data_IF_070611674609
#
_entry.id   IF_070611674609
#
_cell.length_a   1.000
_cell.length_b   1.000
_cell.length_c   1.000
_cell.angle_alpha   90.00
_cell.angle_beta   90.00
_cell.angle_gamma   90.00
#
_symmetry.space_group_name_H-M   'P 1'
#
loop_
_entity.id
_entity.type
_entity.pdbx_description
1 polymer ?
#
# COMPACT_ATOMS: atom_id res chain seq x y z
N UNK A 1 -13.27 22.35 -27.01
CA UNK A 1 -14.39 22.17 -27.53
C UNK A 1 -15.85 21.98 -26.02
N UNK A 2 -16.53 22.10 -25.71
CA UNK A 2 -17.32 22.41 -24.37
C UNK A 2 -18.25 21.28 -24.77
N UNK A 3 -18.53 20.22 -24.15
CA UNK A 3 -19.76 19.03 -24.27
C UNK A 3 -20.66 19.94 -24.02
N UNK A 4 -22.15 19.82 -24.60
CA UNK A 4 -23.49 20.24 -24.42
C UNK A 4 -23.91 19.20 -23.70
N UNK A 5 -24.13 19.62 -22.39
CA UNK A 5 -24.55 18.53 -21.91
C UNK A 5 -26.14 18.89 -21.73
N UNK A 6 -26.93 18.18 -22.38
CA UNK A 6 -27.96 18.09 -22.58
C UNK A 6 -29.06 17.87 -20.92
N UNK A 7 -30.30 18.87 -20.51
CA UNK A 7 -31.02 18.57 -19.34
C UNK A 7 -31.61 17.76 -19.46
N UNK A 8 -31.68 16.66 -20.59
CA UNK A 8 -32.19 14.90 -20.76
C UNK A 8 -30.97 14.03 -19.94
N UNK A 9 -29.67 14.99 -19.56
CA UNK A 9 -28.81 13.65 -19.19
C UNK A 9 -28.42 14.28 -18.11
N UNK A 10 -28.86 15.30 -17.40
CA UNK A 10 -29.22 15.17 -15.74
C UNK A 10 -29.92 14.16 -15.12
N UNK A 11 -29.11 13.20 -14.88
CA UNK A 11 -29.92 12.35 -13.95
C UNK A 11 -30.04 12.78 -12.54
N UNK A 12 -31.15 12.48 -11.65
CA UNK A 12 -31.15 12.96 -10.52
C UNK A 12 -30.84 11.47 -10.01
N UNK A 13 -30.12 11.55 -8.73
CA UNK A 13 -29.83 10.13 -7.62
C UNK A 13 -30.86 9.80 -7.01
N UNK A 14 -31.21 8.43 -6.76
CA UNK A 14 -31.96 7.88 -6.06
C UNK A 14 -31.76 7.61 -5.00
N UNK A 15 -32.62 7.71 -3.81
CA UNK A 15 -32.58 7.92 -2.39
C UNK A 15 -32.96 6.13 -2.13
N UNK A 16 -32.29 5.21 -2.31
CA UNK A 16 -32.84 3.63 -1.96
C UNK A 16 -32.02 3.26 -0.68
N UNK A 17 -31.75 3.87 0.22
CA UNK A 17 -31.32 3.01 1.69
C UNK A 17 -31.29 4.58 2.52
N UNK A 18 -31.52 4.06 3.84
CA UNK A 18 -31.02 4.70 4.99
C UNK A 18 -29.76 4.06 5.74
N UNK A 19 -28.90 3.60 5.39
CA UNK A 19 -27.22 3.19 5.35
C UNK A 19 -26.58 4.25 5.30
N UNK A 20 -25.66 4.54 6.02
CA UNK A 20 -24.78 5.86 6.30
C UNK A 20 -24.23 5.96 4.79
N UNK A 21 -23.71 5.03 4.58
CA UNK A 21 -22.91 4.55 3.41
C UNK A 21 -23.28 5.43 2.27
N UNK A 22 -24.62 4.56 1.89
CA UNK A 22 -25.43 4.74 0.77
C UNK A 22 -26.00 6.41 0.65
N UNK A 23 -26.37 6.58 2.14
CA UNK A 23 -26.87 8.23 2.05
C UNK A 23 -25.72 9.20 1.95
N UNK A 24 -24.38 8.64 2.26
CA UNK A 24 -23.21 9.87 2.06
C UNK A 24 -22.87 10.09 0.58
N UNK A 25 -23.10 8.47 -0.26
CA UNK A 25 -23.08 8.67 -1.50
C UNK A 25 -23.84 9.29 -2.01
N UNK A 26 -25.22 8.84 -1.86
CA UNK A 26 -26.18 9.73 -2.78
C UNK A 26 -26.08 11.17 -2.54
N UNK A 27 -26.04 11.41 -1.37
CA UNK A 27 -25.65 12.93 -0.98
C UNK A 27 -25.03 13.99 -1.92
N UNK A 28 -23.40 13.13 -1.88
CA UNK A 28 -22.88 13.31 -3.00
C UNK A 28 -23.21 13.72 -4.57
N UNK A 29 -23.71 13.08 -4.82
CA UNK A 29 -24.08 12.61 -6.29
C UNK A 29 -25.52 13.27 -6.40
N UNK A 30 -26.12 13.79 -5.09
CA UNK A 30 -27.03 15.06 -5.40
C UNK A 30 -26.67 16.36 -5.62
N UNK A 31 -25.42 16.40 -4.74
CA UNK A 31 -24.94 17.98 -5.10
C UNK A 31 -24.37 18.02 -6.17
N UNK A 32 -23.94 17.18 -6.67
CA UNK A 32 -23.21 17.43 -7.80
C UNK A 32 -24.05 17.18 -9.34
N UNK A 33 -25.43 16.61 -8.94
CA UNK A 33 -26.39 16.85 -9.80
C UNK A 33 -27.10 18.49 -9.73
N UNK A 34 -27.57 18.86 -8.63
CA UNK A 34 -28.01 20.29 -8.42
C UNK A 34 -27.03 21.14 -8.84
N UNK A 35 -25.19 21.13 -8.58
CA UNK A 35 -24.63 22.03 -9.30
C UNK A 35 -24.60 21.80 -10.82
N UNK A 36 -24.91 20.93 -11.34
CA UNK A 36 -24.30 20.74 -12.99
C UNK A 36 -26.15 20.59 -13.53
N UNK A 37 -27.23 20.99 -12.39
CA UNK A 37 -28.39 21.46 -13.20
C UNK A 37 -28.38 23.25 -12.88
N UNK A 38 -27.84 23.75 -11.80
CA UNK A 38 -27.52 25.46 -12.10
C UNK A 38 -27.05 25.50 -12.86
N UNK A 39 -25.80 25.30 -12.98
CA UNK A 39 -25.18 25.44 -14.42
C UNK A 39 -25.85 25.52 -16.02
N UNK A 40 -26.80 24.42 -15.90
CA UNK A 40 -27.26 24.17 -17.07
C UNK A 40 -28.55 25.47 -17.14
N UNK A 41 -29.05 25.37 -15.85
CA UNK A 41 -30.44 26.52 -16.20
C UNK A 41 -29.63 28.09 -16.42
N UNK A 42 -28.60 27.83 -16.32
CA UNK A 42 -28.01 29.39 -16.47
C UNK A 42 -27.70 29.26 -17.51
N UNK A 43 -27.20 28.65 -18.20
CA UNK A 43 -26.78 28.63 -19.27
C UNK A 43 -27.90 28.39 -20.70
N UNK A 44 -29.26 27.94 -20.10
CA UNK A 44 -30.51 27.77 -21.00
C UNK A 44 -31.73 28.96 -20.16
N UNK A 45 -30.96 29.58 -19.62
CA UNK A 45 -32.22 30.83 -18.97
C UNK A 45 -33.09 30.27 -18.29
N UNK A 46 -33.35 28.79 -17.67
CA UNK A 46 -34.39 28.65 -17.47
C UNK A 46 -34.04 28.67 -15.59
N UNK A 47 -35.60 28.35 -15.40
CA UNK A 47 -35.45 28.47 -14.06
C UNK A 47 -35.06 27.05 -13.22
N UNK A 48 -34.33 27.39 -12.26
CA UNK A 48 -34.24 26.16 -11.91
C UNK A 48 -34.68 25.45 -10.57
N UNK A 49 -35.79 26.52 -9.98
CA UNK A 49 -36.51 25.67 -8.90
C UNK A 49 -37.52 25.12 -9.71
N UNK A 50 -37.83 25.34 -11.10
CA UNK A 50 -38.44 24.94 -11.70
C UNK A 50 -38.46 23.34 -13.05
N UNK A 51 -36.86 23.33 -12.54
CA UNK A 51 -36.66 22.28 -13.73
C UNK A 51 -36.08 21.12 -12.89
N UNK A 52 -35.31 21.35 -11.47
CA UNK A 52 -34.53 20.86 -11.13
C UNK A 52 -35.18 19.68 -9.88
N UNK A 53 -35.36 18.00 -9.94
CA UNK A 53 -35.93 17.58 -9.21
C UNK A 53 -36.12 17.26 -7.97
N UNK A 54 -37.24 17.94 -7.02
CA UNK A 54 -37.09 18.28 -5.32
C UNK A 54 -36.98 16.85 -5.32
N UNK A 55 -36.40 16.92 -3.61
CA UNK A 55 -35.79 15.90 -3.33
C UNK A 55 -36.51 14.75 -2.77
N UNK A 56 -37.85 15.48 -2.57
CA UNK A 56 -38.70 14.07 -2.02
C UNK A 56 -39.20 13.17 -3.17
N UNK A 57 -39.10 13.60 -4.22
CA UNK A 57 -39.27 12.93 -5.52
C UNK A 57 -37.74 11.99 -6.25
N UNK A 58 -37.20 12.35 -5.48
CA UNK A 58 -35.50 11.19 -5.04
C UNK A 58 -35.22 9.99 -4.62
N UNK A 59 -36.76 9.45 -3.62
CA UNK A 59 -37.15 8.21 -2.93
C UNK A 59 -37.28 7.16 -3.95
N UNK A 60 -36.56 5.90 -4.00
CA UNK A 60 -36.93 5.06 -4.44
C UNK A 60 -37.12 4.06 -3.57
N UNK A 61 -37.42 2.58 -3.55
CA UNK A 61 -38.89 2.46 -4.59
C UNK A 61 -40.09 3.32 -4.02
N UNK A 62 -41.08 3.37 -4.30
CA UNK A 62 -42.17 4.12 -4.24
C UNK A 62 -42.74 3.87 -3.36
N UNK A 63 -43.32 4.82 -1.80
CA UNK A 63 -44.26 4.81 -0.85
C UNK A 63 -42.65 4.69 0.27
N UNK A 64 -41.47 4.83 -0.46
CA UNK A 64 -40.17 4.73 0.90
C UNK A 64 -40.18 5.76 1.28
N UNK A 65 -40.36 7.15 0.79
CA UNK A 65 -40.36 8.26 2.02
C UNK A 65 -41.50 8.56 2.86
N UNK A 66 -42.91 7.78 2.33
CA UNK A 66 -43.46 7.56 3.00
C UNK A 66 -43.56 6.70 4.30
N UNK A 67 -43.03 5.19 4.32
CA UNK A 67 -42.39 5.04 5.24
C UNK A 67 -41.58 5.35 6.33
N UNK A 68 -40.97 5.80 5.63
CA UNK A 68 -39.04 6.75 6.46
C UNK A 68 -40.18 7.68 7.41
N UNK A 69 -40.83 8.95 6.68
CA UNK A 69 -41.44 10.04 7.32
C UNK A 69 -42.60 9.27 8.53
N UNK A 70 -43.27 8.32 8.45
CA UNK A 70 -44.01 7.55 9.24
C UNK A 70 -43.80 6.87 10.12
N UNK A 71 -42.21 6.22 10.21
CA UNK A 71 -41.69 5.13 10.88
C UNK A 71 -40.09 5.30 11.95
N UNK A 72 -39.53 6.57 11.13
CA UNK A 72 -37.98 6.92 11.79
C UNK A 72 -38.30 8.40 12.19
N UNK A 73 -38.97 8.99 11.22
CA UNK A 73 -38.51 10.21 11.23
C UNK A 73 -39.51 11.46 12.17
N UNK A 74 -40.77 10.87 12.46
CA UNK A 74 -41.80 11.93 12.97
C UNK A 74 -42.60 12.59 12.36
N UNK A 75 -42.53 12.85 10.93
CA UNK A 75 -42.40 13.61 10.14
C UNK A 75 -43.85 13.71 9.73
N UNK A 76 -44.84 12.59 9.94
CA UNK A 76 -45.99 12.27 9.03
C UNK A 76 -47.38 13.13 10.30
N UNK A 77 -46.83 13.47 11.61
CA UNK A 77 -47.97 13.91 12.28
C UNK A 77 -48.18 15.29 11.77
N UNK A 78 -47.01 16.22 11.72
CA UNK A 78 -47.14 17.51 10.75
C UNK A 78 -46.63 17.89 9.57
N UNK A 79 -46.68 16.66 8.63
CA UNK A 79 -46.38 16.62 7.14
C UNK A 79 -47.17 15.56 6.47
N UNK A 80 -47.16 15.51 5.20
CA UNK A 80 -47.25 14.97 3.85
C UNK A 80 -46.49 15.10 3.37
N UNK A 81 -46.89 13.77 1.93
CA UNK A 81 -45.65 13.91 0.85
C UNK A 81 -45.70 14.95 0.22
N UNK A 82 -47.11 15.65 -0.15
CA UNK A 82 -47.13 16.78 -0.57
C UNK A 82 -46.56 18.29 -0.01
N UNK A 83 -47.02 18.26 1.06
CA UNK A 83 -46.14 19.25 1.90
C UNK A 83 -45.12 19.19 2.60
N UNK A 84 -44.18 18.55 2.69
CA UNK A 84 -42.98 18.22 3.28
C UNK A 84 -42.09 19.48 3.09
N UNK A 85 -41.59 20.47 3.59
CA UNK A 85 -40.78 20.81 3.47
C UNK A 85 -39.01 20.42 2.91
N UNK A 86 -38.30 21.14 1.70
CA UNK A 86 -37.02 20.34 1.37
C UNK A 86 -36.00 20.32 2.77
N UNK A 87 -36.29 21.24 3.69
CA UNK A 87 -35.37 21.98 4.75
C UNK A 87 -35.02 20.37 5.49
N UNK A 88 -36.95 20.09 6.03
CA UNK A 88 -37.22 18.94 6.94
C UNK A 88 -36.11 17.63 6.66
N UNK A 89 -36.52 17.18 5.27
CA UNK A 89 -36.17 16.20 4.37
C UNK A 89 -34.27 16.32 4.62
N UNK A 90 -33.64 17.52 4.41
CA UNK A 90 -32.72 17.60 4.07
C UNK A 90 -32.02 17.57 5.91
N UNK A 91 -32.42 17.99 6.29
CA UNK A 91 -32.22 17.97 8.44
C UNK A 91 -32.48 16.17 8.81
N UNK A 92 -33.70 15.48 8.06
CA UNK A 92 -34.01 14.44 8.44
C UNK A 92 -32.35 13.44 7.32
N UNK A 93 -32.38 13.56 6.89
CA UNK A 93 -31.25 12.87 5.77
C UNK A 93 -29.42 13.11 6.71
N UNK A 94 -29.60 14.66 6.84
CA UNK A 94 -28.40 14.87 7.14
C UNK A 94 -28.12 14.29 9.08
N UNK A 95 -29.33 14.36 9.82
CA UNK A 95 -29.29 13.39 10.85
C UNK A 95 -28.78 12.26 10.57
N UNK A 96 -28.91 11.32 9.56
CA UNK A 96 -28.35 9.93 9.62
C UNK A 96 -27.41 10.06 9.43
N UNK A 97 -26.67 11.17 8.80
CA UNK A 97 -25.01 11.09 9.07
C UNK A 97 -24.32 11.42 9.96
N UNK A 98 -24.73 12.46 10.65
CA UNK A 98 -24.04 12.78 12.01
C UNK A 98 -24.46 11.59 13.22
N UNK A 99 -25.59 10.93 13.30
CA UNK A 99 -25.47 9.91 14.42
C UNK A 99 -24.74 8.26 14.06
N UNK A 100 -23.95 9.15 15.31
CA UNK A 100 -22.97 7.57 15.96
C UNK A 100 -23.70 6.22 15.04
N UNK A 101 -22.79 5.82 13.78
CA UNK A 101 -23.08 4.49 13.51
C UNK A 101 -23.09 3.58 14.28
N UNK A 102 -23.90 2.09 14.12
CA UNK A 102 -24.27 1.21 14.70
C UNK A 102 -22.61 0.60 15.51
N UNK A 103 -22.50 0.55 16.62
CA UNK A 103 -21.34 0.17 17.60
C UNK A 103 -20.77 -1.29 16.86
N UNK A 104 -20.79 -1.85 15.78
CA UNK A 104 -20.49 -2.61 15.34
C UNK A 104 -19.02 -2.44 15.27
N UNK A 105 -17.87 -3.11 15.95
CA UNK A 105 -16.42 -3.36 16.28
C UNK A 105 -15.61 -3.26 14.42
N UNK A 106 -16.09 -2.41 13.87
CA UNK A 106 -15.39 -3.22 12.51
C UNK A 106 -13.66 -2.72 12.92
N UNK A 107 -13.72 -3.41 12.43
CA UNK A 107 -11.69 -3.97 12.27
C UNK A 107 -11.43 -2.89 11.11
N UNK A 108 -10.51 -1.97 11.24
CA UNK A 108 -10.37 -0.64 10.66
C UNK A 108 -9.71 -0.70 8.91
N UNK A 109 -9.42 -2.41 8.94
CA UNK A 109 -8.67 -2.92 8.01
C UNK A 109 -9.83 -3.57 6.89
N UNK A 110 -10.79 -3.56 7.11
CA UNK A 110 -11.77 -4.33 6.12
C UNK A 110 -12.79 -2.80 6.01
N UNK A 111 -12.73 -1.77 6.70
CA UNK A 111 -12.78 -0.28 6.26
C UNK A 111 -12.04 -0.05 4.76
N UNK A 112 -11.00 -0.04 4.53
CA UNK A 112 -10.00 0.28 3.62
C UNK A 112 -9.58 -0.99 3.19
N UNK A 113 -10.30 -2.40 2.71
CA UNK A 113 -9.99 -3.39 1.81
C UNK A 113 -9.77 -2.99 0.86
N UNK A 114 -10.97 -1.78 -0.11
CA UNK A 114 -10.83 -1.77 -1.42
C UNK A 114 -9.98 -0.78 -1.39
N UNK A 115 -9.10 -0.50 -0.60
CA UNK A 115 -7.82 0.60 -1.07
C UNK A 115 -6.67 0.31 -1.73
N UNK A 116 -6.27 0.76 -2.87
CA UNK A 116 -4.71 0.74 -3.26
C UNK A 116 -4.56 1.96 -3.89
N UNK A 117 -3.34 1.70 -4.08
CA UNK A 117 -2.62 2.80 -4.66
C UNK A 117 -2.44 2.29 -6.24
N UNK A 118 -2.95 3.43 -7.39
CA UNK A 118 -2.91 3.23 -8.49
C UNK A 118 -1.66 2.97 -9.35
N UNK A 119 -1.29 1.58 -9.23
CA UNK A 119 0.23 1.69 -9.82
C UNK A 119 0.04 1.69 -12.06
N UNK A 120 -1.00 1.66 -12.36
CA UNK A 120 -1.08 2.20 -13.28
C UNK A 120 -0.74 3.49 -14.00
N UNK A 121 -1.09 4.55 -12.98
CA UNK A 121 -0.84 5.97 -12.94
C UNK A 121 0.66 6.38 -12.88
N UNK A 122 0.93 7.07 -14.22
CA UNK A 122 2.79 6.99 -14.17
C UNK A 122 2.90 8.31 -13.19
N UNK A 123 1.88 9.36 -12.94
CA UNK A 123 2.42 10.62 -12.05
C UNK A 123 2.09 9.98 -10.69
N UNK A 124 3.55 10.30 -9.37
CA UNK A 124 3.43 9.45 -8.41
C UNK A 124 2.59 10.65 -7.56
N UNK A 125 2.29 12.00 -7.80
CA UNK A 125 1.59 13.07 -7.05
C UNK A 125 0.02 12.20 -7.11
N UNK A 126 -0.28 12.57 -8.29
CA UNK A 126 -1.79 12.03 -8.91
C UNK A 126 -2.15 10.51 -7.85
N UNK A 127 -1.32 9.72 -7.79
CA UNK A 127 -1.62 8.73 -7.42
C UNK A 127 -1.63 8.40 -6.46
N UNK A 128 -0.73 9.23 -5.82
CA UNK A 128 -1.03 9.35 -4.10
C UNK A 128 -2.18 10.10 -3.39
N UNK A 129 -2.78 11.40 -4.30
CA UNK A 129 -3.64 12.42 -4.11
C UNK A 129 -4.80 11.93 -4.38
N UNK A 130 -5.31 10.97 -5.34
CA UNK A 130 -6.10 9.68 -5.96
C UNK A 130 -6.47 8.64 -4.64
N UNK A 131 -5.09 8.22 -4.11
CA UNK A 131 -5.76 7.41 -3.30
C UNK A 131 -5.92 8.13 -1.45
N UNK A 132 -5.39 9.62 -1.33
CA UNK A 132 -5.84 9.83 0.39
C UNK A 132 -7.03 10.11 -0.14
N UNK A 133 -7.63 11.01 -1.48
CA UNK A 133 -8.83 11.30 -1.78
C UNK A 133 -10.30 9.88 -1.46
N UNK A 134 -9.48 8.92 -2.11
CA UNK A 134 -10.44 7.59 -1.54
C UNK A 134 -10.38 7.46 -0.45
N UNK A 135 -9.26 7.43 0.20
CA UNK A 135 -9.37 7.74 1.87
C UNK A 135 -10.17 8.20 2.41
N UNK A 136 -10.00 9.50 2.20
CA UNK A 136 -11.19 10.77 2.81
C UNK A 136 -12.79 10.20 2.70
N UNK A 137 -12.96 9.36 1.24
CA UNK A 137 -14.78 9.39 0.99
C UNK A 137 -14.90 8.33 2.13
N UNK A 138 -14.07 6.96 2.48
CA UNK A 138 -14.45 6.15 3.06
C UNK A 138 -14.38 6.49 4.35
N UNK A 139 -13.38 7.63 4.93
CA UNK A 139 -13.78 7.68 6.37
C UNK A 139 -15.17 8.39 6.59
N UNK A 140 -15.66 9.05 5.94
CA UNK A 140 -17.15 10.12 5.50
C UNK A 140 -18.16 8.73 5.79
N UNK A 141 -17.87 7.87 4.77
CA UNK A 141 -19.16 7.05 4.54
C UNK A 141 -18.94 5.90 5.59
N UNK A 142 -17.84 5.83 6.61
CA UNK A 142 -17.82 4.89 7.80
C UNK A 142 -18.25 5.70 9.29
N UNK A 143 -18.22 6.96 8.72
CA UNK A 143 -18.47 7.68 10.40
C UNK A 143 -17.66 7.75 10.95
N UNK A 144 -16.06 7.79 10.42
CA UNK A 144 -14.57 7.35 10.99
C UNK A 144 -14.32 9.21 11.28
N UNK A 145 -15.07 9.80 11.45
CA UNK A 145 -14.39 11.53 11.29
C UNK A 145 -14.00 11.80 12.85
N UNK A 146 -15.13 11.69 13.31
CA UNK A 146 -15.14 11.85 15.19
C UNK A 146 -13.99 11.24 15.60
N UNK A 147 -13.91 9.98 15.56
CA UNK A 147 -12.60 9.15 15.66
C UNK A 147 -11.41 9.31 15.01
N UNK A 148 -11.13 10.20 14.33
CA UNK A 148 -9.75 11.24 14.19
C UNK A 148 -9.25 11.89 15.48
N UNK A 149 -10.44 12.65 16.06
CA UNK A 149 -9.89 13.58 17.17
C UNK A 149 -9.73 12.86 18.13
N UNK A 150 -9.87 11.47 18.34
CA UNK A 150 -9.05 10.38 19.49
C UNK A 150 -7.72 10.07 19.35
N UNK A 151 -6.36 10.55 19.60
CA UNK A 151 -5.43 10.21 18.94
C UNK A 151 -5.16 8.48 18.61
N UNK A 152 -5.50 7.38 19.56
CA UNK A 152 -5.66 5.83 19.80
C UNK A 152 -6.39 5.80 18.59
N UNK A 153 -7.58 5.72 18.19
CA UNK A 153 -8.57 5.58 17.37
C UNK A 153 -7.55 6.17 15.85
N UNK A 154 -7.68 7.33 15.80
CA UNK A 154 -7.07 7.92 14.97
C UNK A 154 -5.26 7.01 14.33
N UNK A 155 -4.56 6.28 15.27
CA UNK A 155 -3.58 5.95 15.26
C UNK A 155 -3.78 4.51 14.14
N UNK A 156 -4.89 4.18 15.17
CA UNK A 156 -5.40 2.52 14.55
C UNK A 156 -5.85 2.72 13.01
N UNK A 157 -6.78 3.75 13.03
CA UNK A 157 -7.37 4.23 11.41
C UNK A 157 -5.76 4.68 10.41
N UNK A 158 -4.96 5.18 10.67
CA UNK A 158 -4.16 5.81 9.74
C UNK A 158 -2.99 4.57 9.81
N UNK A 159 -2.84 3.40 10.68
CA UNK A 159 -2.22 2.20 10.64
C UNK A 159 -2.97 1.54 9.28
N UNK A 160 -4.39 1.21 9.73
CA UNK A 160 -5.15 0.31 8.42
C UNK A 160 -4.89 0.74 7.25
N UNK A 161 -4.67 2.13 6.80
CA UNK A 161 -4.38 3.03 5.45
C UNK A 161 -3.07 2.72 5.06
N UNK A 162 -2.16 3.12 6.11
CA UNK A 162 -0.79 2.34 5.63
C UNK A 162 -0.81 1.05 5.11
N UNK A 163 -1.36 0.30 5.90
CA UNK A 163 -1.22 -1.37 5.34
C UNK A 163 -1.66 -1.32 4.06
N UNK A 164 -2.44 -0.39 3.24
CA UNK A 164 -3.18 -0.79 2.00
C UNK A 164 -2.14 -0.28 1.07
N UNK A 165 -0.86 0.24 1.51
CA UNK A 165 0.19 0.85 0.48
C UNK A 165 0.99 -0.25 -0.31
N UNK A 166 1.12 -0.70 -1.47
CA UNK A 166 2.37 -1.21 -1.99
C UNK A 166 3.44 -0.43 -2.59
N UNK A 167 4.41 -0.56 -2.87
CA UNK A 167 5.16 -1.98 -2.71
C UNK A 167 5.25 -2.13 -1.06
N UNK A 168 5.46 -3.00 -0.49
CA UNK A 168 5.60 -3.44 0.70
C UNK A 168 7.19 -2.64 1.58
N UNK A 169 8.28 -2.11 0.90
CA UNK A 169 9.35 -1.49 1.37
C UNK A 169 8.29 -0.11 1.91
N UNK A 170 7.65 0.47 0.59
CA UNK A 170 6.89 1.84 1.18
C UNK A 170 6.03 1.77 2.06
N UNK A 171 5.45 1.29 2.46
CA UNK A 171 4.60 0.38 3.53
C UNK A 171 5.41 0.39 4.97
N UNK A 172 6.30 -0.61 4.82
CA UNK A 172 7.08 -0.02 5.88
C UNK A 172 7.80 1.21 6.36
N UNK A 173 8.56 2.28 5.42
CA UNK A 173 9.06 3.32 5.43
C UNK A 173 7.80 4.38 6.25
N UNK A 174 6.65 4.48 5.19
CA UNK A 174 5.65 5.38 5.90
C UNK A 174 5.25 4.58 7.27
N UNK A 175 5.15 3.49 7.55
CA UNK A 175 4.58 2.74 9.01
C UNK A 175 5.78 3.73 9.97
N UNK A 176 6.65 3.96 9.40
CA UNK A 176 7.68 3.41 10.63
C UNK A 176 7.81 5.01 10.88
N UNK A 177 8.03 6.30 9.97
CA UNK A 177 7.34 7.33 10.02
C UNK A 177 6.19 8.18 10.48
N UNK A 178 5.34 6.98 10.13
CA UNK A 178 4.55 8.03 10.87
C UNK A 178 4.27 7.28 12.35
N UNK A 179 4.93 6.32 12.52
CA UNK A 179 5.64 6.00 14.09
C UNK A 179 5.94 7.08 14.83
N UNK A 180 6.99 7.84 14.20
CA UNK A 180 8.08 8.81 14.92
C UNK A 180 7.30 10.27 14.83
N UNK A 181 6.56 10.36 13.90
CA UNK A 181 5.77 12.35 13.70
C UNK A 181 4.94 12.23 13.97
N UNK A 182 3.52 10.91 14.22
CA UNK A 182 2.37 11.63 14.51
C UNK A 182 2.32 11.38 15.90
N UNK A 183 3.35 10.43 16.59
CA UNK A 183 3.55 10.72 18.25
C UNK A 183 4.21 12.41 18.26
N UNK A 184 4.72 12.96 17.83
CA UNK A 184 4.76 14.19 18.07
C UNK A 184 4.26 14.78 17.58
N UNK A 185 3.40 15.34 16.49
CA UNK A 185 2.45 16.20 16.17
C UNK A 185 1.09 15.37 16.30
N UNK A 186 -0.19 15.90 17.17
CA UNK A 186 -1.39 15.69 17.72
C UNK A 186 -2.71 16.20 16.47
N UNK A 187 -2.15 17.26 15.63
CA UNK A 187 -2.86 17.86 14.65
C UNK A 187 -2.60 17.19 13.38
N UNK A 188 -1.76 15.99 13.37
CA UNK A 188 -1.30 15.49 12.07
C UNK A 188 -2.71 15.12 11.70
N UNK A 189 -3.40 15.44 10.55
CA UNK A 189 -4.41 14.98 10.08
C UNK A 189 -3.83 13.92 8.96
N UNK A 190 -4.99 13.83 8.13
CA UNK A 190 -5.01 12.91 6.70
C UNK A 190 -3.86 13.38 5.64
N UNK A 191 -3.94 15.03 5.58
CA UNK A 191 -3.14 15.80 4.61
C UNK A 191 -1.93 15.56 4.84
N UNK A 192 -0.96 15.55 6.02
CA UNK A 192 0.36 14.54 6.74
C UNK A 192 0.86 13.62 6.31
N UNK A 193 -0.19 12.25 6.59
CA UNK A 193 -0.15 11.59 5.85
C UNK A 193 0.21 11.34 4.17
N UNK A 194 -0.62 11.96 3.54
CA UNK A 194 -0.51 12.17 2.32
C UNK A 194 0.79 12.73 1.69
N UNK A 195 1.23 13.82 2.24
CA UNK A 195 2.90 14.21 2.32
C UNK A 195 4.09 13.04 2.68
N UNK A 196 3.81 12.17 3.73
CA UNK A 196 4.82 11.65 3.81
C UNK A 196 4.79 10.35 3.21
N UNK A 197 3.48 9.96 2.62
CA UNK A 197 3.43 9.13 1.14
C UNK A 197 4.05 9.31 0.47
N UNK A 198 3.86 10.51 0.04
CA UNK A 198 4.44 11.37 -1.48
C UNK A 198 5.77 11.25 -1.06
N UNK A 199 6.37 12.28 -0.28
CA UNK A 199 7.63 11.95 -0.17
C UNK A 199 8.75 10.77 -0.01
N UNK A 200 7.62 9.44 0.31
CA UNK A 200 8.50 8.35 0.28
C UNK A 200 7.95 7.68 -1.24
N UNK A 201 7.09 7.80 -1.87
CA UNK A 201 6.59 7.21 -2.78
C UNK A 201 7.75 7.71 -4.31
N UNK A 202 8.18 9.14 -3.82
CA UNK A 202 9.45 10.34 -4.66
C UNK A 202 10.32 9.13 -4.67
N UNK A 203 10.69 8.85 -3.44
CA UNK A 203 12.29 7.85 -3.59
C UNK A 203 12.12 6.44 -3.35
N UNK A 204 11.05 6.00 -3.85
CA UNK A 204 10.98 4.78 -4.70
C UNK A 204 11.25 5.04 -6.43
N UNK A 205 10.64 5.96 -6.59
CA UNK A 205 11.36 6.35 -8.20
C UNK A 205 13.04 6.15 -8.49
N UNK A 206 13.51 7.03 -7.13
CA UNK A 206 14.70 6.80 -6.83
C UNK A 206 15.71 5.82 -6.71
N UNK A 207 15.03 4.66 -6.06
CA UNK A 207 15.09 3.24 -5.55
C UNK A 207 15.23 2.03 -6.62
N UNK A 208 14.98 2.56 -8.06
CA UNK A 208 14.99 1.63 -9.17
C UNK A 208 16.17 1.03 -9.47
N UNK A 209 16.25 -0.38 -10.05
CA UNK A 209 17.25 -0.89 -9.66
C UNK A 209 18.76 -0.17 -10.58
N UNK A 210 18.26 0.64 -11.33
CA UNK A 210 18.58 1.53 -12.58
C UNK A 210 19.70 1.89 -11.74
N UNK A 211 18.83 2.85 -10.27
CA UNK A 211 19.37 3.99 -9.88
C UNK A 211 20.45 3.86 -8.61
N UNK A 212 19.96 2.23 -8.03
CA UNK A 212 20.76 1.75 -7.37
C UNK A 212 22.22 1.49 -8.06
N UNK A 213 22.14 1.18 -8.74
CA UNK A 213 23.32 0.55 -9.79
C UNK A 213 24.25 1.65 -9.79
N UNK A 214 23.50 2.85 -10.10
CA UNK A 214 24.36 4.11 -9.80
C UNK A 214 25.13 4.69 -8.81
N UNK A 215 24.13 4.75 -7.57
CA UNK A 215 24.75 4.71 -6.62
C UNK A 215 26.05 3.90 -5.44
N UNK A 216 25.81 2.79 -6.14
CA UNK A 216 26.64 1.21 -6.08
C UNK A 216 27.93 1.49 -6.56
N UNK A 217 27.88 2.50 -8.31
CA UNK A 217 28.66 2.48 -8.46
C UNK A 217 29.27 3.70 -8.47
N UNK A 218 28.45 4.95 -8.00
CA UNK A 218 29.49 6.29 -7.56
C UNK A 218 30.08 5.84 -6.42
N UNK A 219 29.62 4.82 -5.36
CA UNK A 219 29.87 5.03 -4.03
C UNK A 219 31.50 3.86 -4.15
N UNK A 220 31.29 2.88 -5.17
CA UNK A 220 32.61 2.49 -5.38
C UNK A 220 33.89 2.98 -5.99
N UNK A 221 33.78 3.68 -7.05
CA UNK A 221 34.54 4.70 -7.94
C UNK A 221 34.95 6.03 -6.67
N UNK A 222 34.32 6.31 -6.33
CA UNK A 222 34.75 7.43 -5.18
C UNK A 222 35.22 7.05 -3.80
N UNK A 223 35.22 5.49 -3.54
CA UNK A 223 36.25 4.40 -2.66
C UNK A 223 37.86 4.37 -3.00
N UNK A 224 37.79 4.24 -4.78
CA UNK A 224 39.04 3.92 -5.39
C UNK A 224 39.74 5.31 -5.63
N UNK A 225 38.82 6.52 -5.86
CA UNK A 225 40.11 7.76 -6.31
C UNK A 225 40.09 8.41 -4.78
N UNK A 226 40.09 7.93 -3.73
CA UNK A 226 40.35 8.38 -2.69
C UNK A 226 41.86 7.81 -1.97
N UNK A 227 41.76 6.34 -2.46
CA UNK A 227 43.09 5.92 -1.99
C UNK A 227 44.27 5.71 -3.22
N UNK A 228 44.02 6.49 -4.25
CA UNK A 228 44.88 6.37 -5.65
C UNK A 228 46.06 7.58 -5.38
N UNK A 229 45.97 8.35 -4.57
CA UNK A 229 46.69 9.50 -4.19
C UNK A 229 47.47 10.06 -2.93
N UNK A 230 48.01 8.85 -2.23
CA UNK A 230 48.57 8.74 -1.27
C UNK A 230 50.04 8.05 -1.46
N UNK A 231 49.88 7.31 -2.38
CA UNK A 231 51.02 6.07 -2.36
C UNK A 231 52.04 6.85 -3.66
N UNK A 232 52.60 8.05 -3.71
CA UNK A 232 53.83 8.81 -4.54
C UNK A 232 54.84 9.81 -3.69
N UNK A 233 55.36 9.38 -2.76
CA UNK A 233 56.48 10.16 -1.81
C UNK A 233 57.27 8.90 -0.59
N UNK A 234 58.05 8.62 -0.88
CA UNK A 234 59.47 8.30 -0.06
C UNK A 234 59.78 7.03 -0.86
N UNK A 235 60.86 7.28 -1.89
CA UNK A 235 61.75 6.68 -1.81
C UNK A 235 63.10 7.18 -1.06
N UNK A 236 63.90 6.19 -0.61
CA UNK A 236 65.62 6.32 -0.07
C UNK A 236 65.40 6.17 1.02
N UNK A 237 65.50 5.26 1.93
CA UNK A 237 67.07 5.00 2.78
C UNK A 237 66.95 3.63 3.43
N UNK A 238 68.27 2.82 3.12
CA UNK A 238 68.51 1.59 3.36
C UNK A 238 68.68 1.43 4.76
N UNK A 239 69.06 -0.58 4.85
CA UNK A 239 69.56 -1.42 5.74
C UNK A 239 68.28 -1.47 7.02
N UNK A 240 68.06 -2.68 7.30
CA UNK A 240 68.83 -4.16 8.36
C UNK A 240 68.43 -4.65 8.28
N UNK A 241 68.77 -5.86 8.18
CA UNK A 241 68.33 -7.40 8.26
C UNK A 241 67.62 -7.59 9.78
N UNK A 242 66.19 -7.99 10.25
CA UNK A 242 65.97 -9.80 10.82
C UNK A 242 64.71 -10.60 11.21
N UNK A 243 64.95 -11.50 10.59
CA UNK A 243 63.77 -12.76 11.48
C UNK A 243 62.39 -11.81 11.72
N UNK A 244 61.18 -12.90 11.16
CA UNK A 244 60.44 -14.21 11.24
C UNK A 244 58.96 -13.80 12.33
N UNK A 245 58.22 -14.24 11.25
CA UNK A 245 56.69 -13.56 11.78
C UNK A 245 56.05 -14.09 12.70
N UNK A 246 54.82 -13.55 13.39
CA UNK A 246 54.06 -14.27 14.82
C UNK A 246 52.87 -13.25 13.98
N UNK A 247 51.88 -14.87 13.43
CA UNK A 247 50.63 -14.33 13.14
C UNK A 247 49.93 -14.14 14.66
N UNK A 248 48.72 -13.09 14.58
CA UNK A 248 47.55 -12.62 14.89
C UNK A 248 46.73 -13.87 14.67
N UNK A 249 46.27 -14.40 14.85
CA UNK A 249 44.96 -14.82 15.55
C UNK A 249 43.53 -13.73 15.40
N UNK A 250 42.83 -14.53 14.39
CA UNK A 250 41.38 -13.98 14.41
C UNK A 250 40.64 -14.86 14.56
N UNK A 251 39.94 -14.71 15.53
CA UNK A 251 38.81 -15.39 15.76
C UNK A 251 37.36 -15.42 15.34
N UNK A 252 37.10 -16.54 14.20
CA UNK A 252 35.37 -16.20 14.39
C UNK A 252 34.69 -17.28 14.49
N UNK A 253 33.91 -17.97 15.45
CA UNK A 253 33.17 -18.76 15.74
C UNK A 253 31.97 -18.43 14.76
N UNK A 254 32.01 -19.74 13.95
CA UNK A 254 30.45 -19.71 12.79
C UNK A 254 30.58 -20.88 11.66
N UNK A 255 29.47 -21.58 12.64
CA UNK A 255 28.89 -22.86 12.34
C UNK A 255 29.56 -24.07 11.01
N UNK A 256 30.15 -24.80 11.64
CA UNK A 256 31.03 -25.53 11.25
C UNK A 256 30.46 -26.75 9.80
N UNK A 257 30.62 -25.79 8.37
CA UNK A 257 30.06 -26.59 7.38
C UNK A 257 30.92 -27.77 7.04
N UNK A 258 30.10 -28.81 6.85
CA UNK A 258 30.79 -30.51 6.60
C UNK A 258 31.66 -30.47 5.43
N UNK A 259 32.81 -30.94 5.19
CA UNK A 259 33.54 -31.41 3.76
C UNK A 259 32.69 -31.65 3.09
N UNK A 260 32.76 -31.18 1.82
CA UNK A 260 32.03 -30.77 0.68
C UNK A 260 32.48 -31.96 -0.15
N UNK A 261 33.91 -32.32 0.13
CA UNK A 261 33.77 -33.80 -0.92
C UNK A 261 33.26 -35.10 -0.20
N UNK A 262 33.34 -35.15 1.12
CA UNK A 262 32.72 -36.34 1.63
C UNK A 262 31.49 -36.46 2.67
N UNK A 263 31.33 -34.92 2.76
CA UNK A 263 29.77 -34.81 3.78
C UNK A 263 30.25 -34.88 5.51
N UNK A 264 31.44 -34.86 5.65
CA UNK A 264 32.25 -35.41 7.32
C UNK A 264 32.35 -33.97 7.90
N UNK A 265 31.74 -33.72 8.78
CA UNK A 265 32.38 -32.52 9.30
C UNK A 265 32.99 -32.11 10.39
N UNK A 266 34.05 -33.08 10.02
CA UNK A 266 35.24 -33.54 11.43
C UNK A 266 36.72 -32.75 10.42
N UNK A 267 36.74 -32.52 9.28
CA UNK A 267 37.16 -31.55 8.17
C UNK A 267 36.85 -31.13 6.99
N UNK A 268 37.65 -29.97 6.52
CA UNK A 268 37.64 -28.85 5.58
C UNK A 268 38.07 -29.57 4.10
N UNK A 269 37.51 -29.07 2.81
CA UNK A 269 37.71 -30.11 1.86
C UNK A 269 39.21 -30.01 1.71
N UNK A 270 40.04 -28.71 2.51
CA UNK A 270 40.92 -29.05 1.71
C UNK A 270 41.85 -30.24 2.58
N UNK A 271 41.73 -30.94 3.53
CA UNK A 271 42.05 -31.55 4.52
C UNK A 271 41.46 -32.93 4.56
N UNK A 272 40.67 -33.62 3.23
CA UNK A 272 39.93 -34.32 3.34
C UNK A 272 40.91 -35.44 2.66
N UNK A 273 40.96 -36.64 3.63
CA UNK A 273 41.70 -37.64 3.30
C UNK A 273 41.49 -38.69 1.75
N UNK A 274 40.18 -38.62 1.64
CA UNK A 274 39.53 -39.15 -0.06
C UNK A 274 39.20 -38.32 -0.83
N UNK A 275 40.21 -36.91 -1.17
CA UNK A 275 40.04 -36.01 -2.47
C UNK A 275 41.24 -35.59 -3.02
N UNK A 276 41.27 -35.39 -4.19
CA UNK A 276 43.06 -35.33 -4.71
C UNK A 276 43.58 -33.99 -4.90
N UNK A 277 44.24 -33.98 -5.43
CA UNK A 277 45.06 -32.41 -5.30
C UNK A 277 44.31 -31.28 -6.42
N UNK A 278 43.80 -31.63 -7.07
CA UNK A 278 42.67 -30.84 -8.19
C UNK A 278 41.16 -30.64 -7.33
N UNK A 279 40.85 -31.14 -6.83
CA UNK A 279 39.71 -30.91 -5.84
C UNK A 279 39.55 -30.93 -5.02
N UNK A 280 40.69 -30.02 -4.36
CA UNK A 280 41.45 -28.97 -3.05
C UNK A 280 41.68 -27.91 -3.35
N UNK A 281 41.83 -27.61 -4.66
CA UNK A 281 41.91 -26.36 -5.58
C UNK A 281 40.49 -25.81 -5.82
N UNK A 282 39.22 -25.97 -6.27
CA UNK A 282 38.64 -25.58 -6.67
C UNK A 282 37.60 -24.57 -5.73
N UNK A 283 37.06 -23.41 -6.46
CA UNK A 283 36.33 -22.60 -5.62
C UNK A 283 34.99 -22.52 -5.06
N UNK A 284 34.92 -22.73 -4.08
CA UNK A 284 33.70 -22.97 -3.47
C UNK A 284 32.23 -22.50 -3.97
N UNK A 285 31.72 -22.29 -5.25
CA UNK A 285 30.70 -21.70 -5.95
C UNK A 285 29.64 -23.52 -6.83
N UNK A 286 28.96 -23.51 -5.76
CA UNK A 286 28.09 -24.22 -6.54
C UNK A 286 26.92 -24.25 -5.63
N UNK A 287 25.69 -23.54 -5.70
CA UNK A 287 24.90 -23.67 -4.97
C UNK A 287 24.15 -24.38 -5.28
N UNK A 288 23.09 -25.28 -4.53
CA UNK A 288 22.29 -26.44 -4.04
C UNK A 288 21.61 -26.97 -4.33
N UNK A 289 21.52 -26.46 -6.09
CA UNK A 289 20.57 -27.14 -7.40
C UNK A 289 21.00 -28.34 -7.91
N UNK A 290 22.44 -28.79 -8.00
CA UNK A 290 22.83 -29.63 -8.98
C UNK A 290 23.08 -30.76 -7.97
N UNK A 291 22.66 -31.34 -6.53
CA UNK A 291 23.01 -32.65 -6.11
C UNK A 291 21.83 -33.38 -5.84
N UNK A 292 20.67 -32.21 -6.00
CA UNK A 292 19.24 -33.22 -6.46
C UNK A 292 19.08 -33.68 -7.86
N UNK A 293 19.51 -33.09 -8.87
CA UNK A 293 19.10 -33.45 -10.40
C UNK A 293 19.88 -35.00 -10.57
N UNK A 294 21.23 -34.91 -9.79
CA UNK A 294 21.96 -36.48 -10.05
C UNK A 294 21.14 -37.19 -9.11
N UNK A 295 20.46 -37.10 -8.35
CA UNK A 295 19.88 -38.12 -7.24
C UNK A 295 18.60 -38.78 -7.88
N UNK A 296 17.92 -37.44 -8.65
CA UNK A 296 16.44 -37.78 -9.16
C UNK A 296 17.16 -38.76 -11.13
N UNK A 297 17.86 -38.82 -11.29
CA UNK A 297 18.46 -39.19 -12.49
C UNK A 297 18.69 -40.60 -12.18
N UNK A 298 19.34 -41.05 -10.95
CA UNK A 298 20.17 -42.26 -10.34
C UNK A 298 18.62 -42.77 -10.09
N UNK A 299 17.65 -42.50 -9.59
CA UNK A 299 16.54 -43.27 -9.00
C UNK A 299 15.76 -43.90 -10.18
N UNK A 300 15.56 -43.11 -11.19
CA UNK A 300 14.92 -43.25 -12.64
C UNK A 300 15.18 -44.36 -13.09
N UNK A 301 16.89 -44.50 -13.22
CA UNK A 301 17.32 -45.74 -13.73
C UNK A 301 17.25 -47.10 -13.05
N UNK A 302 17.53 -47.00 -11.77
CA UNK A 302 16.92 -48.04 -10.90
C UNK A 302 16.07 -48.88 -10.79
N UNK A 303 14.68 -47.87 -10.78
CA UNK A 303 13.47 -48.55 -11.48
C UNK A 303 12.91 -48.70 -12.30
N UNK A 304 13.51 -48.73 -13.63
CA UNK A 304 12.95 -48.88 -14.88
C UNK A 304 14.23 -50.36 -15.20
N UNK A 305 15.11 -50.70 -14.63
CA UNK A 305 15.88 -52.08 -14.50
C UNK A 305 15.39 -53.13 -13.59
N UNK A 306 14.53 -52.57 -12.68
CA UNK A 306 13.90 -53.58 -11.60
C UNK A 306 12.75 -54.00 -12.63
N UNK A 307 11.83 -53.26 -13.18
CA UNK A 307 10.50 -53.33 -13.84
C UNK A 307 11.24 -54.55 -15.16
N UNK A 308 12.23 -54.55 -15.57
CA UNK A 308 12.34 -55.37 -16.79
C UNK A 308 12.53 -56.66 -16.29
N UNK A 309 13.60 -56.65 -15.16
CA UNK A 309 13.47 -58.34 -14.41
C UNK A 309 12.48 -59.12 -14.02
N UNK A 310 11.37 -58.58 -13.90
CA UNK A 310 10.15 -59.22 -13.37
C UNK A 310 9.08 -59.58 -14.77
N UNK A 311 9.42 -59.44 -15.63
CA UNK A 311 8.61 -59.47 -16.88
C UNK A 311 9.45 -60.58 -18.00
N UNK A 312 10.29 -61.38 -17.62
CA UNK A 312 11.10 -62.63 -18.24
C UNK A 312 10.67 -63.58 -17.53
#
# INVERSE_FOLDING_TARGET
>A
MSGVVVLSQLVHPEFKSIARRDVVVWKRARLEYETSMRRECQRTSRSYSATCVPVRDSFAPVGYLEFLMKTKWGLWDDYNLLNVPEDELWGAINGIIDKETNKTVRTYDKVFSSLDLDHNEEDIEERVNSFVFKASQMIEEHGLGEKLENGKLKAKIFKALVDRLRPQELQTDVKQLMDEKMAVNKQAGLKHLGKIILKRALLYKSWSPKTKRLRDKESSDEEEEQQGARKKKKRKFKQKDTKTPVQKDTKDDGKERPCWHCGSKKHKLHDCPSSNAKQKKLPSRRTGKAVDAAAAAANKAATVAATRRRSS
#
